data_IF_444714446279
#
_entry.id   IF_444714446279
#
_cell.length_a   1.000
_cell.length_b   1.000
_cell.length_c   1.000
_cell.angle_alpha   90.00
_cell.angle_beta   90.00
_cell.angle_gamma   90.00
#
_symmetry.space_group_name_H-M   'P 1'
#
loop_
_entity.id
_entity.type
_entity.pdbx_description
1 polymer ?
2 non-polymer ?
3 non-polymer ?
4 water ?
#
# COMPACT_ATOMS: atom_id res chain seq x y z
N UNK A 2 -14.91 -15.36 -14.16
CA UNK A 2 -15.00 -13.95 -14.62
C UNK A 2 -13.84 -13.62 -15.55
N UNK A 3 -14.02 -12.57 -16.32
CA UNK A 3 -13.13 -12.27 -17.41
C UNK A 3 -12.07 -11.19 -17.11
N UNK A 4 -12.19 -10.54 -15.96
CA UNK A 4 -11.27 -9.47 -15.57
C UNK A 4 -10.80 -9.73 -14.15
N UNK A 5 -9.64 -9.17 -13.78
CA UNK A 5 -9.06 -9.46 -12.49
C UNK A 5 -9.94 -9.00 -11.33
N UNK A 6 -10.42 -7.75 -11.40
CA UNK A 6 -11.20 -7.23 -10.28
C UNK A 6 -12.48 -8.04 -10.08
N UNK A 7 -13.19 -8.31 -11.17
CA UNK A 7 -14.43 -9.09 -11.07
C UNK A 7 -14.15 -10.50 -10.57
N UNK A 8 -13.07 -11.11 -11.03
CA UNK A 8 -12.74 -12.44 -10.55
C UNK A 8 -12.44 -12.44 -9.05
N UNK A 9 -11.66 -11.45 -8.59
CA UNK A 9 -11.40 -11.32 -7.17
C UNK A 9 -12.70 -11.10 -6.37
N UNK A 10 -13.60 -10.30 -6.93
CA UNK A 10 -14.82 -9.94 -6.21
C UNK A 10 -15.68 -11.17 -5.96
N UNK A 11 -15.60 -12.20 -6.80
CA UNK A 11 -16.39 -13.42 -6.57
C UNK A 11 -16.04 -14.09 -5.24
N UNK A 12 -14.82 -13.88 -4.72
CA UNK A 12 -14.43 -14.41 -3.42
C UNK A 12 -14.39 -13.31 -2.35
N UNK A 13 -14.93 -12.14 -2.66
CA UNK A 13 -15.06 -11.08 -1.70
C UNK A 13 -13.86 -10.17 -1.59
N UNK A 14 -12.96 -10.26 -2.56
CA UNK A 14 -11.69 -9.55 -2.56
C UNK A 14 -11.66 -8.51 -3.67
N UNK A 15 -10.64 -7.66 -3.61
CA UNK A 15 -10.38 -6.73 -4.70
C UNK A 15 -9.10 -7.09 -5.41
N UNK A 16 -8.97 -6.54 -6.64
CA UNK A 16 -7.72 -6.57 -7.38
C UNK A 16 -7.47 -5.14 -7.86
N UNK A 17 -6.39 -4.56 -7.37
CA UNK A 17 -6.11 -3.15 -7.59
C UNK A 17 -4.82 -2.87 -8.32
N UNK A 18 -4.66 -1.58 -8.64
CA UNK A 18 -3.41 -1.10 -9.22
C UNK A 18 -3.06 0.25 -8.63
N UNK A 19 -1.83 0.66 -8.85
CA UNK A 19 -1.35 2.01 -8.66
C UNK A 19 -1.66 2.82 -9.91
N UNK A 20 -2.19 4.04 -9.73
CA UNK A 20 -2.54 4.94 -10.82
C UNK A 20 -1.71 6.22 -10.70
N UNK A 21 -1.19 6.66 -11.84
CA UNK A 21 -0.45 7.90 -11.96
C UNK A 21 -1.30 8.94 -12.68
N UNK A 22 -1.51 10.09 -12.06
CA UNK A 22 -2.35 11.12 -12.61
C UNK A 22 -1.90 11.60 -14.00
N UNK A 23 -0.61 11.69 -14.22
CA UNK A 23 -0.12 12.20 -15.49
C UNK A 23 -0.40 11.31 -16.65
N UNK A 24 -0.81 10.06 -16.37
CA UNK A 24 -1.10 9.09 -17.37
C UNK A 24 -2.56 8.94 -17.67
N UNK A 25 -3.39 9.77 -17.04
CA UNK A 25 -4.79 9.65 -17.19
C UNK A 25 -5.26 10.23 -18.54
N UNK A 26 -4.35 10.71 -19.40
CA UNK A 26 -4.60 11.08 -20.79
C UNK A 26 -4.23 9.97 -21.76
N UNK A 27 -3.73 8.85 -21.26
CA UNK A 27 -3.29 7.73 -22.09
C UNK A 27 -4.44 6.73 -22.23
N UNK A 28 -5.02 6.66 -23.44
CA UNK A 28 -6.21 5.88 -23.68
C UNK A 28 -6.02 4.39 -23.41
N UNK A 29 -4.84 3.84 -23.76
CA UNK A 29 -4.59 2.42 -23.50
C UNK A 29 -4.57 2.17 -22.00
N UNK A 30 -3.83 3.03 -21.28
CA UNK A 30 -3.70 2.93 -19.83
C UNK A 30 -5.07 2.99 -19.15
N UNK A 31 -5.86 4.04 -19.47
CA UNK A 31 -7.09 4.23 -18.73
C UNK A 31 -8.10 3.15 -19.07
N UNK A 32 -8.13 2.66 -20.31
CA UNK A 32 -9.12 1.67 -20.66
C UNK A 32 -8.77 0.30 -20.06
N UNK A 33 -7.49 -0.09 -20.07
CA UNK A 33 -7.12 -1.35 -19.45
C UNK A 33 -7.30 -1.27 -17.94
N UNK A 34 -6.81 -0.20 -17.33
CA UNK A 34 -6.96 -0.07 -15.88
C UNK A 34 -8.42 0.01 -15.47
N UNK A 35 -9.25 0.71 -16.27
CA UNK A 35 -10.65 0.80 -16.02
C UNK A 35 -11.32 -0.56 -16.02
N UNK A 36 -10.97 -1.36 -17.01
CA UNK A 36 -11.59 -2.68 -17.18
C UNK A 36 -11.17 -3.65 -16.09
N UNK A 37 -9.88 -3.64 -15.73
CA UNK A 37 -9.31 -4.77 -14.99
C UNK A 37 -9.31 -4.65 -13.47
N UNK A 38 -9.38 -3.44 -12.91
CA UNK A 38 -9.16 -3.26 -11.49
C UNK A 38 -10.37 -2.66 -10.81
N UNK A 39 -10.60 -3.05 -9.55
CA UNK A 39 -11.66 -2.46 -8.75
C UNK A 39 -11.17 -1.75 -7.49
N UNK A 40 -9.86 -1.47 -7.43
CA UNK A 40 -9.23 -0.77 -6.34
C UNK A 40 -8.08 0.04 -6.95
N UNK A 41 -7.90 1.27 -6.42
CA UNK A 41 -6.86 2.17 -6.88
C UNK A 41 -6.07 2.69 -5.70
N UNK A 42 -4.73 2.75 -5.87
CA UNK A 42 -3.85 3.51 -5.01
C UNK A 42 -3.21 4.61 -5.85
N UNK A 43 -3.12 5.84 -5.33
CA UNK A 43 -2.37 6.86 -6.07
C UNK A 43 -0.89 6.53 -5.94
N UNK A 44 -0.19 6.47 -7.07
CA UNK A 44 1.22 6.09 -7.03
C UNK A 44 2.08 7.09 -6.26
N UNK A 45 1.76 8.38 -6.44
CA UNK A 45 2.55 9.46 -5.81
C UNK A 45 1.72 10.61 -5.25
N UNK A 46 0.50 10.78 -5.72
CA UNK A 46 -0.25 12.03 -5.53
C UNK A 46 -0.79 12.24 -4.14
N UNK A 47 -0.86 11.18 -3.33
CA UNK A 47 -1.33 11.31 -1.95
C UNK A 47 -0.20 11.27 -0.92
N UNK A 48 1.06 11.34 -1.40
CA UNK A 48 2.20 11.39 -0.52
C UNK A 48 2.34 12.77 0.10
N UNK A 49 3.26 12.91 1.04
CA UNK A 49 3.31 14.09 1.87
C UNK A 49 3.68 15.30 1.03
N UNK A 50 4.71 15.17 0.20
CA UNK A 50 5.11 16.30 -0.58
C UNK A 50 4.04 16.79 -1.54
N UNK A 51 3.33 15.85 -2.17
CA UNK A 51 2.31 16.15 -3.14
C UNK A 51 1.18 16.93 -2.47
N UNK A 52 0.73 16.42 -1.33
CA UNK A 52 -0.46 16.95 -0.69
C UNK A 52 -0.21 18.17 0.16
N UNK A 53 1.01 18.33 0.69
CA UNK A 53 1.29 19.50 1.55
C UNK A 53 2.65 20.08 1.13
N UNK A 54 2.70 20.72 -0.03
CA UNK A 54 3.99 21.10 -0.57
C UNK A 54 4.65 22.25 0.20
N UNK A 55 3.87 23.07 0.88
CA UNK A 55 4.34 24.06 1.86
C UNK A 55 3.56 23.81 3.13
N UNK A 56 4.17 24.06 4.27
CA UNK A 56 3.53 23.74 5.54
C UNK A 56 2.24 24.51 5.65
N UNK A 57 1.17 23.79 5.94
CA UNK A 57 -0.15 24.37 6.11
C UNK A 57 -0.93 24.65 4.87
N UNK A 58 -0.32 24.40 3.72
CA UNK A 58 -0.91 24.75 2.43
C UNK A 58 -1.13 23.48 1.61
N UNK A 59 -2.32 22.90 1.70
CA UNK A 59 -2.56 21.63 1.06
C UNK A 59 -2.86 21.85 -0.42
N UNK A 60 -2.49 20.85 -1.22
CA UNK A 60 -2.80 20.81 -2.62
C UNK A 60 -3.29 19.43 -2.98
N UNK A 61 -4.59 19.31 -3.15
CA UNK A 61 -5.23 18.04 -3.46
C UNK A 61 -5.52 17.89 -4.94
N UNK A 62 -4.99 18.77 -5.80
CA UNK A 62 -5.42 18.72 -7.18
C UNK A 62 -5.11 17.38 -7.85
N UNK A 63 -3.85 16.95 -7.77
CA UNK A 63 -3.48 15.69 -8.43
C UNK A 63 -4.07 14.46 -7.71
N UNK A 64 -4.13 14.53 -6.39
CA UNK A 64 -4.73 13.47 -5.59
C UNK A 64 -6.18 13.30 -6.00
N UNK A 65 -6.90 14.42 -6.10
CA UNK A 65 -8.33 14.35 -6.44
C UNK A 65 -8.52 13.88 -7.88
N UNK A 66 -7.57 14.18 -8.78
CA UNK A 66 -7.69 13.61 -10.13
C UNK A 66 -7.70 12.08 -10.06
N UNK A 67 -6.82 11.51 -9.26
CA UNK A 67 -6.78 10.05 -9.10
C UNK A 67 -8.06 9.54 -8.42
N UNK A 68 -8.43 10.17 -7.29
CA UNK A 68 -9.61 9.74 -6.54
C UNK A 68 -10.84 9.77 -7.41
N UNK A 69 -11.04 10.90 -8.11
CA UNK A 69 -12.23 11.06 -8.93
C UNK A 69 -12.24 10.07 -10.10
N UNK A 70 -11.09 9.84 -10.71
CA UNK A 70 -11.01 8.82 -11.77
C UNK A 70 -11.46 7.48 -11.20
N UNK A 71 -10.94 7.12 -10.02
CA UNK A 71 -11.26 5.84 -9.42
C UNK A 71 -12.77 5.73 -9.22
N UNK A 72 -13.38 6.70 -8.54
CA UNK A 72 -14.75 6.48 -8.23
C UNK A 72 -15.64 6.62 -9.52
N UNK A 73 -15.28 7.43 -10.49
CA UNK A 73 -15.99 7.48 -11.78
C UNK A 73 -15.93 6.15 -12.51
N UNK A 74 -14.88 5.38 -12.25
CA UNK A 74 -14.67 4.09 -12.88
C UNK A 74 -15.02 2.91 -11.97
N UNK A 75 -15.73 3.18 -10.87
CA UNK A 75 -16.23 2.10 -10.01
C UNK A 75 -15.22 1.42 -9.11
N UNK A 76 -14.16 2.12 -8.76
CA UNK A 76 -13.14 1.57 -7.88
C UNK A 76 -13.19 2.24 -6.50
N UNK A 77 -12.83 1.47 -5.48
CA UNK A 77 -12.47 2.02 -4.19
C UNK A 77 -11.04 2.53 -4.22
N UNK A 78 -10.63 3.23 -3.16
CA UNK A 78 -9.32 3.85 -3.08
C UNK A 78 -8.63 3.50 -1.76
N UNK A 79 -7.35 3.10 -1.88
CA UNK A 79 -6.44 3.02 -0.73
C UNK A 79 -5.63 4.29 -0.70
N UNK A 80 -5.59 4.93 0.47
CA UNK A 80 -4.79 6.15 0.63
C UNK A 80 -3.34 5.81 0.97
N UNK A 81 -2.41 6.43 0.26
CA UNK A 81 -0.99 6.11 0.42
C UNK A 81 -0.20 7.41 0.25
N UNK A 82 0.50 7.91 1.26
CA UNK A 82 0.68 7.40 2.61
C UNK A 82 0.86 8.63 3.50
N UNK A 83 0.54 8.52 4.79
CA UNK A 83 0.49 9.71 5.66
C UNK A 83 1.77 10.06 6.40
N UNK A 84 2.64 9.09 6.69
CA UNK A 84 3.81 9.32 7.53
C UNK A 84 4.87 8.35 7.02
N UNK A 85 5.98 8.87 6.53
CA UNK A 85 6.98 8.09 5.80
C UNK A 85 8.27 8.93 5.75
N UNK A 86 9.41 8.24 5.79
CA UNK A 86 10.69 8.93 5.67
C UNK A 86 10.96 9.49 4.29
N UNK A 87 10.31 8.94 3.24
CA UNK A 87 10.65 9.28 1.88
C UNK A 87 9.61 10.22 1.27
N UNK A 88 10.03 10.97 0.27
CA UNK A 88 9.12 11.88 -0.43
C UNK A 88 8.46 12.86 0.54
N UNK A 89 9.21 13.26 1.58
CA UNK A 89 8.80 14.39 2.40
C UNK A 89 9.12 15.70 1.66
N UNK A 90 8.27 16.71 1.79
CA UNK A 90 8.64 18.02 1.26
C UNK A 90 9.82 18.55 2.07
N UNK A 91 10.57 19.47 1.46
CA UNK A 91 11.72 20.03 2.10
C UNK A 91 11.47 20.60 3.49
N UNK A 92 10.32 21.26 3.64
CA UNK A 92 10.03 21.91 4.87
C UNK A 92 9.91 20.88 6.02
N UNK A 93 9.42 19.67 5.70
CA UNK A 93 9.28 18.64 6.73
C UNK A 93 10.63 17.95 6.98
N UNK A 94 11.43 17.79 5.93
CA UNK A 94 12.74 17.20 6.08
C UNK A 94 13.57 17.97 7.05
N UNK A 95 13.43 19.28 7.12
CA UNK A 95 14.26 20.08 8.03
C UNK A 95 13.80 20.06 9.48
N UNK A 96 12.58 19.61 9.73
CA UNK A 96 12.06 19.58 11.08
C UNK A 96 12.58 18.35 11.85
N UNK A 97 12.66 18.51 13.17
CA UNK A 97 13.03 17.45 14.05
C UNK A 97 12.23 17.52 15.34
N UNK A 98 12.27 16.45 16.13
CA UNK A 98 11.77 16.50 17.49
C UNK A 98 10.31 16.88 17.56
N UNK A 99 9.98 17.69 18.56
CA UNK A 99 8.61 18.05 18.85
C UNK A 99 7.96 18.85 17.72
N UNK A 100 8.74 19.68 17.01
CA UNK A 100 8.15 20.44 15.90
C UNK A 100 7.76 19.48 14.76
N UNK A 101 8.64 18.50 14.47
CA UNK A 101 8.28 17.47 13.49
C UNK A 101 7.06 16.69 13.92
N UNK A 102 7.01 16.31 15.22
CA UNK A 102 5.87 15.55 15.70
C UNK A 102 4.57 16.33 15.43
N UNK A 103 4.57 17.63 15.75
CA UNK A 103 3.38 18.42 15.51
C UNK A 103 3.04 18.46 14.03
N UNK A 104 4.05 18.65 13.17
CA UNK A 104 3.80 18.70 11.73
C UNK A 104 3.26 17.35 11.18
N UNK A 105 3.77 16.24 11.75
CA UNK A 105 3.29 14.90 11.33
C UNK A 105 1.78 14.79 11.64
N UNK A 106 1.44 15.16 12.88
CA UNK A 106 0.04 15.13 13.33
C UNK A 106 -0.83 16.03 12.46
N UNK A 107 -0.36 17.28 12.24
CA UNK A 107 -1.12 18.22 11.43
C UNK A 107 -1.34 17.68 10.01
N UNK A 108 -0.32 17.02 9.44
CA UNK A 108 -0.45 16.51 8.09
C UNK A 108 -1.51 15.41 8.02
N UNK A 109 -1.47 14.48 8.97
CA UNK A 109 -2.46 13.40 9.04
C UNK A 109 -3.86 14.02 9.14
N UNK A 110 -4.01 14.96 10.06
CA UNK A 110 -5.34 15.56 10.27
C UNK A 110 -5.86 16.23 9.01
N UNK A 111 -5.01 16.99 8.32
CA UNK A 111 -5.47 17.74 7.17
C UNK A 111 -5.82 16.83 5.98
N UNK A 112 -4.99 15.83 5.71
CA UNK A 112 -5.27 14.94 4.57
C UNK A 112 -6.50 14.08 4.86
N UNK A 113 -6.57 13.49 6.07
CA UNK A 113 -7.69 12.64 6.37
C UNK A 113 -9.00 13.41 6.40
N UNK A 114 -8.99 14.68 6.84
CA UNK A 114 -10.22 15.48 6.81
C UNK A 114 -10.71 15.63 5.38
N UNK A 115 -9.79 15.85 4.43
CA UNK A 115 -10.21 16.05 3.04
C UNK A 115 -10.91 14.83 2.46
N UNK A 116 -10.47 13.64 2.92
CA UNK A 116 -10.98 12.38 2.38
C UNK A 116 -11.88 11.63 3.38
N UNK A 117 -12.37 12.31 4.42
CA UNK A 117 -13.08 11.61 5.48
C UNK A 117 -14.25 10.84 4.92
N UNK A 118 -14.29 9.55 5.27
CA UNK A 118 -15.36 8.69 4.82
C UNK A 118 -15.25 8.18 3.41
N UNK A 119 -14.23 8.55 2.68
CA UNK A 119 -14.11 8.27 1.27
C UNK A 119 -13.05 7.26 0.89
N UNK A 120 -12.14 6.94 1.84
CA UNK A 120 -11.06 6.09 1.52
C UNK A 120 -11.12 4.82 2.48
N UNK A 121 -11.17 3.64 1.90
CA UNK A 121 -11.41 2.44 2.70
C UNK A 121 -10.24 1.95 3.57
N UNK A 122 -9.02 2.15 3.09
CA UNK A 122 -7.78 1.80 3.82
C UNK A 122 -6.83 2.95 3.66
N UNK A 123 -6.17 3.34 4.73
CA UNK A 123 -5.03 4.27 4.68
C UNK A 123 -3.77 3.53 5.10
N UNK A 124 -2.69 3.71 4.31
CA UNK A 124 -1.34 3.41 4.75
C UNK A 124 -0.92 4.58 5.64
N UNK A 125 -1.18 4.46 6.95
CA UNK A 125 -0.91 5.54 7.85
C UNK A 125 0.59 5.75 8.01
N UNK A 126 1.32 4.64 8.22
CA UNK A 126 2.75 4.64 8.39
C UNK A 126 3.34 3.64 7.37
N UNK A 127 4.43 4.05 6.73
CA UNK A 127 5.09 3.25 5.73
C UNK A 127 6.56 3.08 6.08
N UNK A 128 7.06 1.84 5.94
CA UNK A 128 8.51 1.56 5.83
C UNK A 128 9.31 2.02 7.06
N UNK A 129 8.82 1.70 8.26
CA UNK A 129 9.48 2.12 9.48
C UNK A 129 10.63 1.21 9.92
N UNK A 130 10.76 0.00 9.37
CA UNK A 130 11.81 -0.90 9.80
C UNK A 130 13.02 -0.84 8.87
N UNK A 131 14.19 -1.03 9.46
CA UNK A 131 15.42 -1.18 8.72
C UNK A 131 15.48 -2.55 8.03
N UNK A 132 16.20 -2.60 6.91
CA UNK A 132 16.52 -3.87 6.29
C UNK A 132 17.66 -4.56 7.05
N UNK A 133 17.75 -5.87 6.86
CA UNK A 133 18.82 -6.66 7.41
C UNK A 133 18.46 -7.43 8.66
N UNK A 134 19.48 -7.75 9.43
CA UNK A 134 19.34 -8.68 10.53
C UNK A 134 18.89 -8.07 11.85
N UNK A 135 18.94 -6.74 12.00
CA UNK A 135 18.76 -6.16 13.30
C UNK A 135 17.30 -6.10 13.77
N UNK A 136 16.38 -5.96 12.85
CA UNK A 136 15.00 -5.66 13.24
C UNK A 136 14.86 -4.28 13.85
N UNK A 137 15.84 -3.42 13.68
CA UNK A 137 15.78 -2.07 14.22
C UNK A 137 14.81 -1.22 13.41
N UNK A 138 14.41 -0.09 13.97
CA UNK A 138 13.71 0.94 13.21
C UNK A 138 14.69 1.62 12.25
N UNK A 139 14.17 1.98 11.07
CA UNK A 139 14.89 2.79 10.10
C UNK A 139 15.22 4.13 10.70
N UNK A 140 16.41 4.64 10.42
CA UNK A 140 16.80 5.98 10.85
C UNK A 140 16.11 7.00 9.94
N UNK A 141 15.41 7.93 10.53
CA UNK A 141 14.74 9.03 9.84
C UNK A 141 14.46 10.10 10.88
N UNK A 142 14.10 11.30 10.40
CA UNK A 142 13.68 12.35 11.30
C UNK A 142 12.51 11.88 12.19
N UNK A 143 11.57 11.15 11.59
CA UNK A 143 10.40 10.65 12.32
C UNK A 143 10.85 9.73 13.45
N UNK A 144 11.70 8.75 13.15
CA UNK A 144 12.15 7.81 14.19
C UNK A 144 12.94 8.55 15.27
N UNK A 145 13.75 9.54 14.87
CA UNK A 145 14.50 10.31 15.85
C UNK A 145 13.58 11.13 16.76
N UNK A 146 12.33 11.37 16.36
CA UNK A 146 11.41 12.07 17.23
C UNK A 146 10.93 11.22 18.41
N UNK A 147 11.12 9.89 18.34
CA UNK A 147 10.79 8.99 19.41
C UNK A 147 10.19 7.71 18.88
N UNK A 148 10.36 6.61 19.63
CA UNK A 148 9.81 5.34 19.22
C UNK A 148 8.30 5.36 19.05
N UNK A 149 7.63 6.26 19.77
CA UNK A 149 6.18 6.40 19.74
C UNK A 149 5.65 7.09 18.51
N UNK A 150 6.50 7.45 17.54
CA UNK A 150 5.95 8.19 16.40
C UNK A 150 4.88 7.38 15.68
N UNK A 151 5.10 6.07 15.55
CA UNK A 151 4.18 5.22 14.81
C UNK A 151 2.83 5.17 15.51
N UNK A 152 2.87 4.85 16.82
CA UNK A 152 1.62 4.80 17.60
C UNK A 152 0.89 6.13 17.56
N UNK A 153 1.61 7.25 17.67
CA UNK A 153 0.96 8.56 17.63
C UNK A 153 0.31 8.79 16.28
N UNK A 154 0.97 8.40 15.18
CA UNK A 154 0.36 8.53 13.86
C UNK A 154 -0.97 7.75 13.80
N UNK A 155 -0.96 6.49 14.28
CA UNK A 155 -2.18 5.70 14.30
C UNK A 155 -3.29 6.30 15.17
N UNK A 156 -2.94 6.74 16.36
CA UNK A 156 -3.96 7.34 17.23
C UNK A 156 -4.55 8.60 16.57
N UNK A 157 -3.68 9.40 15.95
CA UNK A 157 -4.16 10.60 15.26
C UNK A 157 -5.15 10.21 14.17
N UNK A 158 -4.77 9.22 13.37
CA UNK A 158 -5.61 8.79 12.24
C UNK A 158 -6.98 8.25 12.72
N UNK A 159 -6.98 7.46 13.79
CA UNK A 159 -8.24 6.90 14.30
C UNK A 159 -9.19 8.03 14.69
N UNK A 160 -8.67 9.08 15.32
CA UNK A 160 -9.51 10.19 15.72
C UNK A 160 -9.98 11.00 14.50
N UNK A 161 -9.12 11.14 13.50
CA UNK A 161 -9.46 11.95 12.31
C UNK A 161 -10.54 11.32 11.46
N UNK A 162 -10.51 10.00 11.28
CA UNK A 162 -11.50 9.32 10.44
C UNK A 162 -11.73 7.93 11.00
N UNK A 163 -12.67 7.82 11.92
CA UNK A 163 -12.96 6.50 12.52
C UNK A 163 -13.46 5.44 11.56
N UNK A 164 -13.90 5.83 10.37
CA UNK A 164 -14.40 4.87 9.39
C UNK A 164 -13.32 4.13 8.65
N UNK A 165 -12.11 4.70 8.57
CA UNK A 165 -11.04 4.15 7.72
C UNK A 165 -10.37 2.97 8.40
N UNK A 166 -10.00 1.96 7.62
CA UNK A 166 -9.13 0.96 8.12
C UNK A 166 -7.70 1.50 8.09
N UNK A 167 -7.01 1.40 9.23
CA UNK A 167 -5.68 1.96 9.37
C UNK A 167 -4.62 0.87 9.21
N UNK A 168 -3.75 1.06 8.21
CA UNK A 168 -2.77 0.04 7.83
C UNK A 168 -1.34 0.54 8.11
N UNK A 169 -0.51 -0.41 8.54
CA UNK A 169 0.95 -0.28 8.53
C UNK A 169 1.47 -1.03 7.29
N UNK A 170 2.29 -0.39 6.47
CA UNK A 170 2.73 -0.94 5.20
C UNK A 170 4.26 -1.04 5.17
N UNK A 171 4.80 -2.15 4.65
CA UNK A 171 6.26 -2.25 4.56
C UNK A 171 6.60 -3.31 3.51
N UNK A 172 7.91 -3.36 3.17
CA UNK A 172 8.47 -4.32 2.22
C UNK A 172 9.51 -5.18 2.94
N UNK A 173 9.86 -6.30 2.30
CA UNK A 173 10.80 -7.24 2.88
C UNK A 173 10.30 -7.80 4.22
N UNK A 174 8.97 -7.89 4.34
CA UNK A 174 8.27 -8.39 5.53
C UNK A 174 7.32 -9.55 5.18
N UNK A 175 7.58 -10.23 4.04
CA UNK A 175 6.76 -11.33 3.59
C UNK A 175 7.27 -12.71 4.02
N UNK A 176 8.59 -12.83 4.19
CA UNK A 176 9.21 -14.12 4.53
C UNK A 176 9.19 -14.28 6.04
N UNK A 177 8.46 -15.30 6.52
CA UNK A 177 8.23 -15.50 7.92
C UNK A 177 9.55 -15.60 8.70
N UNK A 178 10.61 -16.10 8.08
CA UNK A 178 11.87 -16.31 8.81
C UNK A 178 12.73 -15.06 8.93
N UNK A 179 12.42 -13.97 8.24
CA UNK A 179 13.29 -12.81 8.23
C UNK A 179 13.12 -11.97 9.50
N UNK A 180 14.24 -11.39 9.93
CA UNK A 180 14.24 -10.52 11.08
C UNK A 180 13.30 -9.32 10.90
N UNK A 181 13.24 -8.76 9.70
CA UNK A 181 12.38 -7.59 9.47
C UNK A 181 10.90 -7.98 9.70
N UNK A 182 10.51 -9.13 9.14
CA UNK A 182 9.16 -9.64 9.31
C UNK A 182 8.83 -9.78 10.80
N UNK A 183 9.75 -10.38 11.54
CA UNK A 183 9.53 -10.60 12.96
C UNK A 183 9.47 -9.29 13.74
N UNK A 184 10.24 -8.28 13.32
CA UNK A 184 10.15 -6.97 13.95
C UNK A 184 8.72 -6.40 13.77
N UNK A 185 8.22 -6.49 12.54
CA UNK A 185 6.87 -5.98 12.27
C UNK A 185 5.81 -6.79 13.06
N UNK A 186 5.99 -8.11 13.11
CA UNK A 186 5.05 -8.96 13.84
C UNK A 186 4.99 -8.56 15.32
N UNK A 187 6.16 -8.40 15.91
CA UNK A 187 6.21 -8.03 17.31
C UNK A 187 5.67 -6.62 17.57
N UNK A 188 5.87 -5.69 16.63
CA UNK A 188 5.23 -4.37 16.77
C UNK A 188 3.71 -4.48 16.77
N UNK A 189 3.15 -5.23 15.81
CA UNK A 189 1.70 -5.33 15.74
C UNK A 189 1.16 -6.04 17.00
N UNK A 190 1.87 -7.07 17.46
CA UNK A 190 1.47 -7.75 18.67
C UNK A 190 1.46 -6.77 19.87
N UNK A 191 2.52 -5.93 19.99
CA UNK A 191 2.62 -4.91 21.03
C UNK A 191 1.48 -3.92 20.93
N UNK A 192 1.18 -3.45 19.71
CA UNK A 192 0.10 -2.48 19.53
C UNK A 192 -1.24 -3.08 19.97
N UNK A 193 -1.50 -4.34 19.62
CA UNK A 193 -2.73 -4.95 20.07
C UNK A 193 -2.75 -5.11 21.61
N UNK A 194 -1.62 -5.37 22.24
CA UNK A 194 -1.57 -5.46 23.72
C UNK A 194 -1.85 -4.11 24.40
N UNK A 195 -1.37 -3.02 23.80
CA UNK A 195 -1.46 -1.70 24.43
C UNK A 195 -2.57 -0.84 23.87
N UNK A 196 -3.43 -1.41 23.04
CA UNK A 196 -4.59 -0.66 22.58
C UNK A 196 -4.33 0.37 21.48
N UNK A 197 -3.20 0.27 20.79
CA UNK A 197 -2.90 1.17 19.67
C UNK A 197 -3.76 0.76 18.48
N UNK A 198 -4.43 1.72 17.77
CA UNK A 198 -5.46 1.38 16.72
C UNK A 198 -5.00 1.06 15.28
N UNK A 199 -4.59 -0.17 15.13
CA UNK A 199 -4.12 -0.72 13.87
C UNK A 199 -5.11 -1.79 13.39
N UNK A 200 -5.60 -1.65 12.15
CA UNK A 200 -6.63 -2.52 11.60
C UNK A 200 -6.11 -3.48 10.55
N UNK A 201 -4.97 -3.17 9.94
CA UNK A 201 -4.54 -3.87 8.76
C UNK A 201 -3.02 -3.76 8.64
N UNK A 202 -2.44 -4.79 8.03
CA UNK A 202 -1.03 -4.80 7.69
C UNK A 202 -0.89 -5.00 6.17
N UNK A 203 -0.12 -4.12 5.55
CA UNK A 203 0.13 -4.14 4.14
C UNK A 203 1.52 -4.71 3.86
N UNK A 204 1.53 -5.72 2.98
CA UNK A 204 2.75 -6.39 2.53
C UNK A 204 3.02 -5.93 1.11
N UNK A 205 4.02 -5.07 0.94
CA UNK A 205 4.24 -4.48 -0.37
C UNK A 205 4.48 -5.54 -1.44
N UNK A 206 5.21 -6.60 -1.09
CA UNK A 206 5.36 -7.72 -2.02
C UNK A 206 6.13 -7.34 -3.29
N UNK A 207 7.25 -6.63 -3.10
CA UNK A 207 8.20 -6.36 -4.18
C UNK A 207 9.21 -7.51 -4.24
N UNK A 208 8.85 -8.56 -4.96
CA UNK A 208 9.66 -9.79 -4.98
C UNK A 208 10.71 -9.74 -6.09
N UNK A 209 11.93 -10.12 -5.75
CA UNK A 209 13.02 -10.14 -6.73
C UNK A 209 14.11 -11.09 -6.21
N UNK A 210 15.21 -11.18 -6.95
CA UNK A 210 16.21 -12.18 -6.58
C UNK A 210 16.81 -11.96 -5.20
N UNK A 211 16.95 -10.71 -4.77
CA UNK A 211 17.48 -10.42 -3.45
C UNK A 211 16.48 -10.57 -2.31
N UNK A 212 15.19 -10.53 -2.66
CA UNK A 212 14.10 -10.67 -1.68
C UNK A 212 13.04 -11.56 -2.33
N UNK A 213 13.33 -12.84 -2.45
CA UNK A 213 12.49 -13.70 -3.25
C UNK A 213 11.23 -14.13 -2.52
N UNK A 214 10.18 -14.39 -3.31
CA UNK A 214 8.99 -15.04 -2.79
C UNK A 214 9.37 -16.35 -2.10
N UNK A 215 8.67 -16.66 -1.02
CA UNK A 215 8.80 -17.94 -0.32
C UNK A 215 7.37 -18.44 -0.05
N UNK A 216 7.14 -19.75 -0.14
CA UNK A 216 5.83 -20.30 0.20
C UNK A 216 5.35 -19.92 1.60
N UNK A 217 6.29 -19.61 2.49
CA UNK A 217 5.92 -19.19 3.84
C UNK A 217 5.24 -17.83 3.89
N UNK A 218 5.06 -17.17 2.74
CA UNK A 218 4.23 -15.95 2.74
C UNK A 218 2.84 -16.30 3.30
N UNK A 219 2.32 -17.47 2.96
CA UNK A 219 1.00 -17.83 3.46
C UNK A 219 1.00 -17.89 4.99
N UNK A 220 2.07 -18.42 5.56
CA UNK A 220 2.25 -18.46 7.00
C UNK A 220 2.29 -17.07 7.59
N UNK A 221 3.06 -16.19 6.97
CA UNK A 221 3.11 -14.80 7.44
C UNK A 221 1.71 -14.18 7.47
N UNK A 222 0.99 -14.32 6.36
CA UNK A 222 -0.35 -13.73 6.25
C UNK A 222 -1.29 -14.32 7.37
N UNK A 223 -1.26 -15.64 7.53
CA UNK A 223 -2.07 -16.30 8.54
C UNK A 223 -1.72 -15.78 9.93
N UNK A 224 -0.42 -15.66 10.24
CA UNK A 224 -0.01 -15.33 11.56
C UNK A 224 -0.36 -13.88 11.90
N UNK A 225 -0.22 -12.98 10.93
CA UNK A 225 -0.68 -11.61 11.17
C UNK A 225 -2.21 -11.57 11.32
N UNK A 226 -2.94 -12.29 10.47
CA UNK A 226 -4.40 -12.30 10.60
C UNK A 226 -4.83 -12.73 12.01
N UNK A 227 -4.10 -13.72 12.55
CA UNK A 227 -4.41 -14.23 13.90
C UNK A 227 -4.19 -13.22 15.03
N UNK A 228 -3.43 -12.15 14.80
CA UNK A 228 -3.31 -11.06 15.77
C UNK A 228 -4.56 -10.18 15.78
N UNK A 229 -5.50 -10.38 14.85
CA UNK A 229 -6.69 -9.57 14.81
C UNK A 229 -6.60 -8.35 13.92
N UNK A 230 -5.87 -8.48 12.81
CA UNK A 230 -5.81 -7.46 11.77
C UNK A 230 -6.17 -8.10 10.45
N UNK A 231 -6.67 -7.29 9.53
CA UNK A 231 -6.73 -7.69 8.13
C UNK A 231 -5.33 -7.60 7.53
N UNK A 232 -5.14 -8.30 6.39
CA UNK A 232 -3.89 -8.23 5.67
C UNK A 232 -4.21 -7.90 4.22
N UNK A 233 -3.25 -7.26 3.54
CA UNK A 233 -3.43 -6.91 2.16
C UNK A 233 -2.06 -6.98 1.48
N UNK A 234 -2.07 -7.35 0.21
CA UNK A 234 -0.88 -7.32 -0.66
C UNK A 234 -0.97 -5.99 -1.40
N UNK A 235 -0.05 -5.05 -1.14
CA UNK A 235 -0.30 -3.65 -1.50
C UNK A 235 0.46 -3.12 -2.71
N UNK A 236 1.59 -3.73 -3.09
CA UNK A 236 2.41 -3.12 -4.16
C UNK A 236 3.10 -4.23 -4.96
N UNK A 237 2.34 -5.31 -5.24
CA UNK A 237 2.94 -6.49 -5.84
C UNK A 237 3.58 -6.18 -7.19
N UNK A 238 4.82 -6.66 -7.32
CA UNK A 238 5.50 -6.79 -8.59
C UNK A 238 6.55 -7.89 -8.40
N UNK A 239 6.92 -8.56 -9.49
CA UNK A 239 7.79 -9.74 -9.37
C UNK A 239 8.77 -9.70 -10.53
N UNK A 240 10.07 -9.64 -10.21
CA UNK A 240 11.11 -9.58 -11.23
C UNK A 240 10.88 -10.67 -12.28
N UNK A 241 10.81 -10.27 -13.55
CA UNK A 241 10.56 -11.19 -14.65
C UNK A 241 9.14 -11.63 -14.86
N UNK A 242 8.23 -11.26 -13.97
CA UNK A 242 6.81 -11.64 -13.99
C UNK A 242 6.60 -13.12 -14.30
N UNK A 243 7.25 -14.03 -13.57
CA UNK A 243 6.97 -15.42 -13.78
C UNK A 243 5.54 -15.77 -13.39
N UNK A 244 4.89 -16.53 -14.27
CA UNK A 244 3.52 -16.95 -14.01
C UNK A 244 3.42 -17.79 -12.74
N UNK A 245 4.42 -18.63 -12.48
CA UNK A 245 4.37 -19.51 -11.31
C UNK A 245 4.28 -18.70 -10.01
N UNK A 246 5.15 -17.72 -9.87
CA UNK A 246 5.15 -16.96 -8.63
C UNK A 246 3.89 -16.11 -8.51
N UNK A 247 3.46 -15.51 -9.62
CA UNK A 247 2.23 -14.72 -9.58
C UNK A 247 1.05 -15.60 -9.12
N UNK A 248 0.94 -16.83 -9.63
CA UNK A 248 -0.11 -17.72 -9.18
C UNK A 248 0.06 -18.04 -7.69
N UNK A 249 1.30 -18.29 -7.25
CA UNK A 249 1.52 -18.63 -5.80
C UNK A 249 1.04 -17.54 -4.90
N UNK A 250 1.39 -16.29 -5.24
CA UNK A 250 1.00 -15.17 -4.40
C UNK A 250 -0.53 -15.04 -4.38
N UNK A 251 -1.16 -15.19 -5.54
CA UNK A 251 -2.61 -15.07 -5.62
C UNK A 251 -3.28 -16.12 -4.75
N UNK A 252 -2.79 -17.35 -4.86
CA UNK A 252 -3.35 -18.45 -4.06
C UNK A 252 -3.11 -18.25 -2.57
N UNK A 253 -1.99 -17.63 -2.18
CA UNK A 253 -1.77 -17.34 -0.76
C UNK A 253 -2.84 -16.38 -0.23
N UNK A 254 -3.16 -15.31 -0.99
CA UNK A 254 -4.21 -14.42 -0.58
C UNK A 254 -5.55 -15.15 -0.46
N UNK A 255 -5.87 -15.97 -1.47
CA UNK A 255 -7.15 -16.67 -1.52
C UNK A 255 -7.29 -17.65 -0.35
N UNK A 256 -6.17 -18.11 0.21
CA UNK A 256 -6.18 -19.08 1.28
C UNK A 256 -6.41 -18.44 2.66
N UNK A 257 -6.37 -17.13 2.76
CA UNK A 257 -6.41 -16.45 4.05
C UNK A 257 -7.66 -15.59 4.08
N UNK A 258 -8.58 -15.92 4.98
CA UNK A 258 -9.87 -15.23 5.00
C UNK A 258 -9.75 -13.73 5.15
N UNK A 259 -8.81 -13.24 5.96
CA UNK A 259 -8.70 -11.83 6.22
C UNK A 259 -7.72 -11.12 5.24
N UNK A 260 -7.35 -11.80 4.15
CA UNK A 260 -6.61 -11.13 3.06
C UNK A 260 -7.63 -10.43 2.17
N UNK A 261 -7.61 -9.10 2.20
CA UNK A 261 -8.61 -8.27 1.58
C UNK A 261 -8.53 -8.26 0.06
N UNK A 262 -7.31 -8.41 -0.45
CA UNK A 262 -7.10 -8.24 -1.87
C UNK A 262 -5.65 -8.04 -2.18
N UNK A 263 -5.41 -7.83 -3.47
CA UNK A 263 -4.08 -7.66 -4.05
C UNK A 263 -4.11 -6.40 -4.90
N UNK A 264 -3.10 -5.53 -4.71
CA UNK A 264 -2.80 -4.44 -5.63
C UNK A 264 -1.45 -4.74 -6.27
N UNK A 265 -1.39 -4.65 -7.60
CA UNK A 265 -0.12 -4.67 -8.32
C UNK A 265 0.35 -3.23 -8.52
N UNK A 266 1.68 -3.03 -8.48
CA UNK A 266 2.23 -1.67 -8.47
C UNK A 266 2.41 -1.12 -9.89
N UNK A 267 1.27 -0.99 -10.58
CA UNK A 267 1.24 -0.45 -11.95
C UNK A 267 0.52 -1.36 -12.91
N UNK A 268 0.35 -0.84 -14.13
CA UNK A 268 -0.42 -1.50 -15.18
C UNK A 268 0.48 -2.24 -16.18
N UNK A 269 1.12 -1.52 -17.10
CA UNK A 269 2.04 -2.10 -18.06
C UNK A 269 3.44 -2.15 -17.49
N UNK A 270 4.28 -3.03 -18.00
CA UNK A 270 5.66 -3.05 -17.55
C UNK A 270 6.27 -1.66 -17.62
N UNK A 271 6.01 -0.91 -18.70
CA UNK A 271 6.62 0.40 -18.87
C UNK A 271 6.15 1.42 -17.85
N UNK A 272 4.99 1.17 -17.20
CA UNK A 272 4.49 2.03 -16.14
C UNK A 272 5.21 1.76 -14.81
N UNK A 273 5.95 0.66 -14.69
CA UNK A 273 6.53 0.28 -13.42
C UNK A 273 7.70 1.17 -13.04
N UNK A 274 7.81 1.45 -11.74
CA UNK A 274 8.99 2.08 -11.18
C UNK A 274 10.24 1.24 -11.42
N UNK A 275 10.06 -0.05 -11.69
CA UNK A 275 11.11 -1.02 -11.92
C UNK A 275 10.89 -1.72 -13.30
N UNK A 276 10.55 -0.93 -14.29
CA UNK A 276 10.24 -1.40 -15.63
C UNK A 276 11.32 -2.30 -16.22
N UNK A 277 12.59 -2.02 -15.94
CA UNK A 277 13.66 -2.83 -16.49
C UNK A 277 13.55 -4.30 -16.07
N UNK A 278 12.88 -4.56 -14.95
CA UNK A 278 12.68 -5.90 -14.41
C UNK A 278 11.38 -6.55 -14.95
N UNK A 279 10.71 -5.91 -15.93
CA UNK A 279 9.48 -6.37 -16.57
C UNK A 279 8.55 -7.12 -15.61
N UNK A 280 8.08 -6.45 -14.55
CA UNK A 280 7.61 -7.20 -13.37
C UNK A 280 6.08 -7.21 -13.19
N UNK A 281 5.32 -6.74 -14.19
CA UNK A 281 3.88 -6.54 -14.09
C UNK A 281 3.14 -7.49 -15.05
N UNK A 282 1.80 -7.30 -15.13
CA UNK A 282 0.94 -8.27 -15.78
C UNK A 282 0.61 -7.96 -17.25
N UNK A 283 0.88 -6.72 -17.70
CA UNK A 283 0.61 -6.31 -19.06
C UNK A 283 1.89 -5.88 -19.74
N UNK A 284 1.97 -6.21 -21.02
CA UNK A 284 3.06 -5.77 -21.90
C UNK A 284 2.99 -4.28 -22.14
N UNK A 285 4.06 -3.77 -22.74
CA UNK A 285 4.17 -2.34 -23.02
C UNK A 285 3.06 -1.86 -23.96
N UNK A 286 2.59 -2.74 -24.83
CA UNK A 286 1.52 -2.44 -25.78
C UNK A 286 0.11 -2.70 -25.23
N UNK A 287 0.04 -3.08 -23.96
CA UNK A 287 -1.23 -3.29 -23.29
C UNK A 287 -1.74 -4.74 -23.33
N UNK A 288 -1.08 -5.62 -24.09
CA UNK A 288 -1.52 -7.01 -24.16
C UNK A 288 -1.23 -7.76 -22.83
N UNK A 289 -1.97 -8.83 -22.61
CA UNK A 289 -1.81 -9.66 -21.42
C UNK A 289 -0.59 -10.56 -21.47
N UNK A 290 0.20 -10.58 -20.40
CA UNK A 290 1.32 -11.50 -20.28
C UNK A 290 0.86 -12.84 -19.74
N UNK A 291 1.77 -13.81 -19.80
CA UNK A 291 1.47 -15.12 -19.22
C UNK A 291 1.05 -14.99 -17.76
N UNK A 292 1.69 -14.10 -17.02
CA UNK A 292 1.35 -13.96 -15.61
C UNK A 292 -0.10 -13.47 -15.41
N UNK A 293 -0.60 -12.63 -16.31
CA UNK A 293 -2.00 -12.22 -16.22
C UNK A 293 -2.92 -13.44 -16.21
N UNK A 294 -2.70 -14.33 -17.16
CA UNK A 294 -3.53 -15.50 -17.29
C UNK A 294 -3.44 -16.39 -16.04
N UNK A 295 -2.24 -16.51 -15.48
CA UNK A 295 -2.06 -17.29 -14.28
C UNK A 295 -2.83 -16.69 -13.08
N UNK A 296 -2.78 -15.37 -12.94
CA UNK A 296 -3.52 -14.71 -11.86
C UNK A 296 -5.03 -14.88 -12.05
N UNK A 297 -5.51 -14.59 -13.26
CA UNK A 297 -6.94 -14.69 -13.51
C UNK A 297 -7.44 -16.12 -13.22
N UNK A 298 -6.69 -17.11 -13.70
CA UNK A 298 -7.09 -18.50 -13.48
C UNK A 298 -7.11 -18.82 -11.98
N UNK A 299 -6.12 -18.35 -11.21
CA UNK A 299 -6.10 -18.58 -9.77
C UNK A 299 -7.32 -17.93 -9.11
N UNK A 300 -7.61 -16.67 -9.47
CA UNK A 300 -8.77 -15.99 -8.89
C UNK A 300 -10.07 -16.74 -9.21
N UNK A 301 -10.16 -17.32 -10.41
CA UNK A 301 -11.31 -18.08 -10.83
C UNK A 301 -11.35 -19.52 -10.30
N UNK A 302 -10.36 -19.91 -9.53
CA UNK A 302 -10.36 -21.22 -8.93
C UNK A 302 -9.96 -22.35 -9.85
N UNK A 303 -9.22 -22.04 -10.90
CA UNK A 303 -8.68 -23.09 -11.77
C UNK A 303 -8.82 -22.58 -13.17
X LIG B 1 6.99 1.45 -1.69
X LIG B 1 6.37 2.77 -1.45
X LIG B 1 5.83 3.36 -2.74
X LIG B 1 5.31 4.66 -2.48
X LIG B 1 6.92 3.45 -3.77
X LIG B 1 6.38 4.08 -4.96
X LIG B 1 7.41 2.03 -4.05
X LIG B 1 8.01 1.48 -2.77
X LIG C 1 7.37 4.69 -5.75
X LIG C 1 6.72 5.13 -7.03
X LIG C 1 7.70 5.97 -7.87
X LIG C 1 8.38 7.03 -7.03
X LIG C 1 8.91 6.42 -5.74
X LIG C 1 6.31 3.98 -7.75
X LIG C 1 6.99 6.55 -8.95
X LIG C 1 9.43 7.62 -7.78
X LIG C 1 7.86 5.81 -5.05
#
# INVERSE_FOLDING_TARGET
AESTLGAAAAQSGRYFGTAIASGRLSDSTYTSIAGREFNMVTAENEMKIDATEPQRGQFNFSSADRVYNWAVQNGKQVRGHTLAWHSQQPGWMQSLSGSALRQAMIDHINGVMAHYKGKIVQWDVVNEAFADGSSGARRDSNLQRSGNDWIEVAFRTARAADPSAKLCYNDYNVENWTWAKTQAMYNMVRDFKQRGVPIDCVGFQSHFNSGSPYNSNFRTTLQNFAALGVDVAITELDIQGAPASTYANVTNDCLAVSRCLGITVWGVRDSDSWRSEQTPLLFNNDGSKKAAYTAVLDALNGGDSSEPPADGG
XIF N1 C2 C3 O3 C4 O4 C5 C6
XYP C1 C2 C3 C4 C5 O2 O3 O4 O5
#
